data_IF_622501729670
#
_entry.id   IF_622501729670
#
_cell.length_a   1.000
_cell.length_b   1.000
_cell.length_c   1.000
_cell.angle_alpha   90.00
_cell.angle_beta   90.00
_cell.angle_gamma   90.00
#
_symmetry.space_group_name_H-M   'P 1'
#
loop_
_entity.id
_entity.type
_entity.pdbx_description
1 polymer ?
#
# COMPACT_ATOMS: atom_id res chain seq x y z
N UNK A 1 -10.55 0.50 -14.84
CA UNK A 1 -10.19 0.40 -16.77
C UNK A 1 -10.21 1.60 -17.02
N UNK A 2 -11.49 2.29 -17.45
CA UNK A 2 -11.82 3.51 -17.74
C UNK A 2 -10.69 4.59 -17.45
N UNK A 3 -10.67 4.90 -15.77
CA UNK A 3 -9.68 5.46 -15.36
C UNK A 3 -8.44 5.66 -15.63
N UNK A 4 -7.68 4.32 -15.48
CA UNK A 4 -6.52 3.95 -16.11
C UNK A 4 -5.92 4.54 -17.38
N UNK A 5 -7.09 4.15 -18.33
CA UNK A 5 -7.20 4.29 -19.80
C UNK A 5 -6.73 6.06 -20.22
N UNK A 6 -7.75 6.59 -18.60
CA UNK A 6 -7.86 8.44 -19.08
C UNK A 6 -6.93 8.88 -18.24
N UNK A 7 -6.05 8.28 -17.16
CA UNK A 7 -5.06 9.04 -16.64
C UNK A 7 -3.86 8.66 -17.63
N UNK A 8 -3.56 7.32 -17.99
CA UNK A 8 -2.85 7.00 -19.24
C UNK A 8 -2.57 8.07 -20.74
N UNK A 9 -3.90 8.52 -21.10
CA UNK A 9 -3.88 9.53 -22.04
C UNK A 9 -3.58 10.76 -21.89
N UNK A 10 -3.46 11.61 -20.27
CA UNK A 10 -3.39 12.93 -19.75
C UNK A 10 -1.80 12.47 -19.96
N UNK A 11 -1.06 11.45 -19.41
CA UNK A 11 0.44 11.13 -19.81
C UNK A 11 0.96 10.95 -20.84
N UNK A 12 0.02 10.84 -21.58
CA UNK A 12 0.82 10.72 -23.00
C UNK A 12 0.66 11.80 -24.08
N UNK A 13 -0.05 12.73 -23.01
CA UNK A 13 -0.37 14.13 -23.97
C UNK A 13 -1.63 13.57 -24.83
N UNK A 14 -2.69 13.31 -24.67
CA UNK A 14 -3.55 13.15 -25.76
C UNK A 14 -4.74 14.22 -25.93
N UNK A 15 -4.94 15.10 -26.59
CA UNK A 15 -5.22 16.39 -26.89
C UNK A 15 -7.03 16.12 -27.29
N UNK A 16 -7.48 15.14 -27.71
CA UNK A 16 -8.48 14.63 -28.41
C UNK A 16 -9.77 14.38 -27.64
N UNK A 17 -10.76 13.74 -28.09
CA UNK A 17 -12.07 14.41 -27.70
C UNK A 17 -12.67 13.18 -26.47
N UNK A 18 -11.79 12.34 -26.17
CA UNK A 18 -11.77 10.92 -25.75
C UNK A 18 -11.47 11.09 -23.82
N UNK A 19 -11.35 12.42 -23.24
CA UNK A 19 -10.48 12.86 -22.26
C UNK A 19 -11.44 12.93 -21.37
N UNK A 20 -12.85 12.53 -21.56
CA UNK A 20 -14.01 12.53 -20.67
C UNK A 20 -14.38 10.73 -20.28
N UNK A 21 -14.87 10.00 -19.26
CA UNK A 21 -15.32 8.65 -19.47
C UNK A 21 -16.53 8.49 -19.64
N UNK A 22 -17.16 9.12 -19.92
CA UNK A 22 -18.13 9.43 -20.98
C UNK A 22 -18.27 9.29 -22.56
N UNK A 23 -17.49 10.29 -22.82
CA UNK A 23 -16.67 9.70 -24.59
C UNK A 23 -16.25 8.76 -24.69
N UNK A 24 -15.66 8.51 -23.67
CA UNK A 24 -14.19 7.06 -24.24
C UNK A 24 -15.22 5.60 -24.10
N UNK A 25 -16.79 6.01 -23.37
CA UNK A 25 -17.41 4.86 -23.40
C UNK A 25 -17.96 4.63 -24.23
N UNK A 26 -18.59 5.82 -24.43
CA UNK A 26 -19.18 5.86 -25.99
C UNK A 26 -18.51 5.36 -27.48
N UNK A 27 -17.49 5.90 -27.38
CA UNK A 27 -16.57 5.91 -28.42
C UNK A 27 -16.36 3.88 -28.21
N UNK A 28 -15.59 3.50 -26.99
CA UNK A 28 -15.66 2.18 -26.88
C UNK A 28 -16.75 1.03 -27.05
N UNK A 29 -18.42 1.57 -27.00
CA UNK A 29 -19.26 0.63 -27.33
C UNK A 29 -19.35 0.67 -29.01
N UNK A 30 -19.31 1.71 -29.37
CA UNK A 30 -19.18 1.62 -31.09
C UNK A 30 -18.21 1.36 -31.75
N UNK A 31 -17.04 0.71 -30.67
CA UNK A 31 -15.53 -0.47 -31.35
C UNK A 31 -14.63 0.54 -32.75
N UNK A 32 -14.59 -0.51 -33.75
CA UNK A 32 -14.14 -0.03 -35.00
C UNK A 32 -15.11 0.62 -36.06
N UNK A 33 -16.59 0.57 -35.51
CA UNK A 33 -17.55 1.44 -36.35
C UNK A 33 -17.45 2.56 -35.74
N UNK A 34 -16.83 3.62 -34.52
CA UNK A 34 -16.75 4.39 -34.09
C UNK A 34 -15.37 5.42 -34.84
N UNK A 35 -15.35 6.33 -35.49
CA UNK A 35 -14.43 7.12 -36.26
C UNK A 35 -13.69 7.78 -34.93
N UNK A 36 -14.25 8.01 -33.59
CA UNK A 36 -13.41 8.72 -32.53
C UNK A 36 -12.83 7.60 -31.88
N UNK A 37 -13.36 6.33 -31.59
CA UNK A 37 -12.12 5.29 -31.39
C UNK A 37 -11.10 4.63 -32.07
N UNK A 38 -11.45 5.05 -33.21
CA UNK A 38 -10.16 4.39 -34.52
C UNK A 38 -9.43 5.46 -34.86
N UNK A 39 -9.74 6.65 -34.59
CA UNK A 39 -9.09 7.89 -34.22
C UNK A 39 -7.88 7.82 -32.92
N UNK A 40 -8.50 7.89 -31.98
CA UNK A 40 -7.51 7.21 -30.91
C UNK A 40 -6.48 6.37 -31.14
N UNK A 41 -6.88 4.72 -31.46
CA UNK A 41 -6.20 3.49 -31.86
C UNK A 41 -5.16 3.76 -32.92
N UNK A 42 -5.28 4.65 -33.66
CA UNK A 42 -4.46 5.12 -34.95
C UNK A 42 -3.32 5.85 -34.11
N UNK A 43 -3.48 6.95 -33.43
CA UNK A 43 -2.88 7.87 -32.57
C UNK A 43 -2.03 7.37 -31.48
N UNK A 44 -2.85 6.38 -30.80
CA UNK A 44 -1.67 5.23 -29.83
C UNK A 44 -0.68 4.65 -30.95
N UNK A 45 -1.51 3.76 -32.17
CA UNK A 45 -0.39 3.22 -32.82
C UNK A 45 0.95 4.02 -33.73
N UNK A 46 0.38 5.41 -33.58
CA UNK A 46 1.72 6.47 -34.69
C UNK A 46 2.57 6.79 -33.15
N UNK A 47 2.19 6.50 -31.90
CA UNK A 47 2.75 6.64 -30.88
C UNK A 47 4.21 5.29 -30.64
N UNK A 48 3.70 4.32 -30.42
CA UNK A 48 4.12 2.94 -30.91
C UNK A 48 5.16 2.82 -31.90
N UNK A 49 4.80 3.02 -32.44
CA UNK A 49 5.78 2.68 -33.79
C UNK A 49 7.37 3.23 -33.70
N UNK A 50 7.53 4.47 -33.41
CA UNK A 50 8.81 4.31 -33.00
C UNK A 50 9.52 3.46 -31.95
N UNK A 51 8.68 3.36 -31.02
CA UNK A 51 8.74 2.71 -29.07
C UNK A 51 9.00 0.95 -29.59
N UNK A 52 8.49 0.36 -30.54
CA UNK A 52 8.09 -0.82 -30.63
C UNK A 52 8.72 -1.83 -31.96
N UNK A 53 9.15 -0.38 -32.78
CA UNK A 53 9.59 -1.27 -34.52
C UNK A 53 8.76 -1.83 -35.15
N UNK A 54 7.44 -1.08 -35.58
CA UNK A 54 6.20 -1.89 -35.62
C UNK A 54 6.14 -1.63 -36.98
N UNK A 55 6.25 -2.63 -37.95
CA UNK A 55 6.01 -2.66 -39.25
C UNK A 55 4.30 -1.98 -39.89
N UNK A 56 3.27 -2.44 -38.60
CA UNK A 56 1.72 -2.76 -38.83
C UNK A 56 1.85 -0.75 -38.73
N UNK A 57 0.66 -0.56 -39.03
CA UNK A 57 0.24 1.05 -39.21
C UNK A 57 -1.63 1.31 -39.24
N UNK A 58 -2.24 1.72 -38.53
CA UNK A 58 -3.41 1.96 -38.90
C UNK A 58 -3.55 3.14 -39.64
N UNK A 59 -3.53 2.66 -40.92
CA UNK A 59 -3.53 3.83 -42.24
C UNK A 59 -5.54 3.85 -42.91
N UNK A 60 -5.61 1.95 -43.26
CA UNK A 60 -6.67 2.22 -44.01
C UNK A 60 -8.05 2.34 -43.90
N UNK A 61 -8.97 2.46 -44.68
CA UNK A 61 -10.62 2.82 -44.81
C UNK A 61 -10.95 1.84 -44.02
N UNK A 62 -12.19 1.94 -43.49
CA UNK A 62 -13.09 1.15 -42.99
C UNK A 62 -13.20 -0.61 -43.25
N UNK A 63 -12.66 -1.24 -44.42
CA UNK A 63 -12.67 -2.43 -45.11
C UNK A 63 -11.58 -3.12 -44.61
N UNK A 64 -10.72 -2.49 -44.27
CA UNK A 64 -8.76 -3.07 -44.24
C UNK A 64 -8.52 -2.80 -42.69
N UNK A 65 -9.43 -1.80 -42.14
CA UNK A 65 -9.27 -1.32 -40.67
C UNK A 65 -9.07 -2.83 -39.63
N UNK A 66 -10.16 -4.03 -39.90
CA UNK A 66 -9.69 -4.71 -38.77
C UNK A 66 -8.79 -6.30 -39.36
N UNK A 67 -7.98 -5.68 -40.48
CA UNK A 67 -7.25 -6.68 -40.76
C UNK A 67 -5.48 -5.95 -40.13
N UNK A 68 -5.41 -4.90 -40.37
CA UNK A 68 -4.65 -3.90 -39.37
C UNK A 68 -4.43 -3.93 -38.16
N UNK A 69 -5.76 -3.52 -37.70
CA UNK A 69 -5.97 -3.92 -36.22
C UNK A 69 -4.93 -5.00 -35.60
N UNK A 70 -5.91 -5.95 -36.50
CA UNK A 70 -5.02 -7.61 -36.21
C UNK A 70 -3.74 -7.79 -36.28
N UNK A 71 -3.48 -6.97 -37.58
CA UNK A 71 -1.96 -7.02 -37.57
C UNK A 71 -0.97 -6.80 -36.53
N UNK A 72 -1.60 -5.58 -36.01
CA UNK A 72 -0.84 -4.32 -35.07
C UNK A 72 -1.00 -5.35 -33.67
N UNK A 73 -2.10 -5.57 -33.53
CA UNK A 73 -1.96 -6.62 -32.18
C UNK A 73 -1.05 -7.97 -32.22
N UNK A 74 -1.44 -8.48 -33.14
CA UNK A 74 -0.62 -9.51 -33.45
C UNK A 74 1.17 -9.17 -33.84
N UNK A 75 1.65 -8.32 -33.94
CA UNK A 75 2.61 -8.07 -33.69
C UNK A 75 3.36 -7.46 -32.31
N UNK A 76 2.14 -6.95 -31.78
CA UNK A 76 2.10 -6.57 -29.98
C UNK A 76 1.68 -7.52 -29.20
N UNK A 77 2.09 -8.95 -29.69
CA UNK A 77 2.04 -10.30 -29.12
C UNK A 77 0.81 -10.20 -28.28
N UNK A 78 -0.68 -9.67 -28.62
CA UNK A 78 -1.40 -9.74 -27.79
C UNK A 78 -1.82 -11.04 -26.64
N UNK A 79 -1.49 -11.11 -25.82
CA UNK A 79 -2.09 -12.05 -25.12
C UNK A 79 -3.27 -13.10 -24.91
N UNK A 80 -4.34 -12.43 -25.38
CA UNK A 80 -5.43 -12.11 -25.63
C UNK A 80 -6.16 -13.03 -27.17
N UNK A 81 -5.45 -13.96 -27.33
CA UNK A 81 -6.04 -14.44 -28.97
C UNK A 81 -7.44 -14.73 -28.88
N UNK A 82 -8.71 -14.55 -28.12
CA UNK A 82 -9.97 -14.31 -28.28
C UNK A 82 -10.35 -12.93 -29.19
N UNK A 83 -9.40 -11.95 -28.50
CA UNK A 83 -9.77 -10.74 -28.93
C UNK A 83 -9.57 -10.08 -29.63
N UNK A 84 -8.46 -10.53 -30.24
CA UNK A 84 -7.32 -11.00 -31.92
C UNK A 84 -8.25 -11.54 -32.68
N UNK A 85 -8.82 -13.03 -32.39
CA UNK A 85 -9.60 -13.53 -33.38
C UNK A 85 -11.43 -13.29 -33.27
N UNK A 86 -11.65 -12.01 -31.75
CA UNK A 86 -13.10 -11.52 -32.20
C UNK A 86 -12.74 -10.30 -33.11
N UNK A 87 -11.85 -9.49 -33.22
CA UNK A 87 -11.77 -8.56 -34.19
C UNK A 87 -11.73 -8.83 -35.39
N UNK A 88 -11.29 -9.80 -35.88
CA UNK A 88 -11.21 -10.21 -37.34
C UNK A 88 -12.45 -10.88 -37.29
N UNK A 89 -13.33 -11.50 -36.44
CA UNK A 89 -14.45 -12.36 -36.58
C UNK A 89 -15.54 -10.84 -36.81
N UNK A 90 -15.62 -9.87 -36.24
CA UNK A 90 -17.01 -8.87 -36.06
C UNK A 90 -17.35 -8.94 -35.36
N UNK A 91 -16.88 -9.98 -34.18
CA UNK A 91 -17.40 -10.78 -32.67
C UNK A 91 -17.17 -9.81 -31.51
N UNK A 92 -16.37 -8.93 -31.60
CA UNK A 92 -15.95 -7.98 -30.26
C UNK A 92 -17.31 -7.67 -30.73
N UNK A 93 -18.56 -7.66 -29.42
CA UNK A 93 -19.80 -6.56 -28.97
C UNK A 93 -19.66 -6.55 -27.73
N UNK A 94 -18.45 -6.59 -26.94
CA UNK A 94 -18.33 -5.72 -25.45
C UNK A 94 -17.59 -4.61 -25.24
N UNK A 95 -17.86 -3.53 -24.81
CA UNK A 95 -17.50 -2.13 -24.67
C UNK A 95 -15.99 -2.63 -23.80
N UNK A 96 -16.03 -3.71 -23.03
CA UNK A 96 -14.83 -4.10 -22.11
C UNK A 96 -13.40 -4.70 -22.92
N UNK A 97 -14.08 -5.21 -24.40
CA UNK A 97 -12.55 -6.08 -25.09
C UNK A 97 -12.34 -4.79 -25.91
N UNK A 98 -13.26 -3.92 -26.15
CA UNK A 98 -12.61 -2.69 -27.06
C UNK A 98 -11.54 -1.79 -25.97
N UNK A 99 -11.74 -1.61 -24.88
CA UNK A 99 -11.37 -1.22 -23.43
C UNK A 99 -9.98 -2.20 -23.32
N UNK A 100 -9.89 -2.99 -23.27
CA UNK A 100 -8.91 -4.21 -23.50
C UNK A 100 -7.69 -3.55 -24.68
N UNK A 101 -8.50 -3.70 -25.36
CA UNK A 101 -7.25 -3.42 -26.68
C UNK A 101 -6.46 -2.53 -26.68
N UNK A 102 -7.15 -0.86 -26.19
CA UNK A 102 -6.52 0.23 -25.80
C UNK A 102 -5.62 0.25 -24.49
N UNK A 103 -6.40 -0.26 -23.69
CA UNK A 103 -4.60 -0.66 -22.73
C UNK A 103 -4.09 -1.67 -22.85
N UNK A 104 -4.00 -2.40 -24.19
CA UNK A 104 -2.59 -3.26 -24.60
C UNK A 104 -1.53 -2.12 -25.51
N UNK A 105 -2.65 -1.16 -26.28
CA UNK A 105 -2.01 -0.22 -27.04
C UNK A 105 -0.86 0.47 -25.83
N UNK A 106 -1.52 0.71 -24.83
CA UNK A 106 -0.96 1.53 -23.92
C UNK A 106 0.19 0.66 -23.01
N UNK A 107 0.18 -0.14 -22.98
CA UNK A 107 1.12 -1.54 -22.75
C UNK A 107 2.14 -1.30 -23.61
N UNK A 108 3.15 -0.46 -23.22
CA UNK A 108 4.41 -0.26 -23.65
C UNK A 108 5.24 -1.40 -24.01
N UNK A 109 5.53 -2.16 -25.20
CA UNK A 109 6.43 -3.63 -24.85
C UNK A 109 7.93 -2.99 -24.46
N UNK A 110 7.93 -3.04 -22.90
CA UNK A 110 8.59 -3.97 -22.30
C UNK A 110 8.23 -5.40 -23.02
N UNK A 111 9.05 -5.72 -23.51
CA UNK A 111 8.89 -7.19 -24.25
C UNK A 111 10.22 -7.73 -23.31
N UNK A 112 9.30 -8.26 -21.94
CA UNK A 112 9.83 -9.58 -21.60
C UNK A 112 11.16 -9.95 -22.08
N UNK A 113 11.89 -9.48 -21.95
CA UNK A 113 13.78 -9.75 -21.55
C UNK A 113 13.00 -9.49 -19.94
N UNK A 114 13.11 -10.71 -19.32
CA UNK A 114 12.31 -11.09 -18.16
C UNK A 114 13.44 -9.77 -17.31
N UNK A 115 12.72 -9.22 -16.63
CA UNK A 115 13.64 -8.63 -15.82
C UNK A 115 15.35 -8.81 -15.06
N UNK A 116 14.56 -10.09 -14.72
CA UNK A 116 16.19 -10.62 -14.33
C UNK A 116 17.17 -10.76 -15.50
N UNK A 117 17.05 -11.25 -16.77
CA UNK A 117 18.15 -10.93 -17.61
C UNK A 117 18.37 -10.06 -18.10
N UNK A 118 17.70 -8.95 -17.97
CA UNK A 118 18.63 -7.34 -18.28
C UNK A 118 19.36 -7.23 -17.26
N UNK A 119 19.31 -7.20 -15.83
CA UNK A 119 19.74 -7.42 -14.43
C UNK A 119 21.15 -8.40 -14.64
N UNK A 120 21.26 -9.45 -15.97
CA UNK A 120 22.20 -10.37 -15.71
C UNK A 120 23.10 -9.75 -16.85
N UNK A 121 22.59 -9.20 -18.11
CA UNK A 121 23.53 -8.24 -19.23
C UNK A 121 24.01 -7.00 -17.98
N UNK A 122 23.75 -6.64 -17.78
CA UNK A 122 23.88 -5.33 -16.70
C UNK A 122 24.94 -5.84 -16.03
N UNK A 123 25.10 -7.10 -15.41
CA UNK A 123 26.25 -7.50 -14.49
C UNK A 123 27.40 -7.61 -15.50
N UNK A 124 26.75 -9.10 -16.38
CA UNK A 124 28.20 -9.08 -17.25
C UNK A 124 28.84 -7.89 -17.83
N UNK A 125 28.33 -6.87 -17.94
CA UNK A 125 28.57 -5.51 -19.00
C UNK A 125 29.49 -5.04 -17.65
N UNK A 126 29.23 -4.78 -16.78
CA UNK A 126 29.38 -3.82 -15.67
C UNK A 126 31.10 -4.91 -15.16
N UNK A 127 30.70 -6.29 -15.44
CA UNK A 127 32.28 -7.31 -15.12
C UNK A 127 33.13 -7.33 -16.56
N UNK A 128 32.53 -6.69 -17.80
CA UNK A 128 33.31 -6.93 -18.70
C UNK A 128 33.32 -8.65 -19.06
N UNK A 129 32.33 -8.84 -19.23
CA UNK A 129 32.59 -10.31 -19.23
C UNK A 129 31.37 -10.29 -20.81
N UNK A 130 31.62 -11.29 -21.88
CA UNK A 130 31.32 -11.60 -22.47
C UNK A 130 29.49 -11.97 -22.70
N UNK A 131 28.66 -11.38 -23.52
CA UNK A 131 27.24 -12.42 -23.28
C UNK A 131 26.99 -13.40 -23.17
N UNK A 132 26.32 -13.82 -22.13
CA UNK A 132 25.83 -15.10 -21.60
C UNK A 132 24.84 -15.73 -23.24
N UNK A 133 25.54 -16.87 -23.71
CA UNK A 133 24.91 -17.37 -25.02
C UNK A 133 24.98 -18.79 -24.71
N UNK A 134 23.50 -19.91 -24.74
CA UNK A 134 23.18 -20.70 -24.50
C UNK A 134 22.83 -20.93 -23.47
N UNK A 135 22.54 -22.42 -23.01
CA UNK A 135 21.87 -22.67 -21.69
C UNK A 135 22.33 -22.92 -20.28
N UNK A 136 23.98 -22.62 -20.39
CA UNK A 136 25.18 -23.39 -19.20
C UNK A 136 24.89 -22.30 -18.47
N UNK A 137 23.86 -22.20 -17.49
CA UNK A 137 23.81 -20.91 -16.45
C UNK A 137 24.89 -21.21 -15.64
N UNK A 138 25.70 -22.66 -15.07
CA UNK A 138 26.54 -23.15 -14.12
C UNK A 138 27.85 -22.03 -14.73
N UNK A 139 27.87 -22.38 -15.78
CA UNK A 139 29.54 -21.75 -16.51
C UNK A 139 29.49 -19.87 -16.45
N UNK A 140 28.04 -19.47 -16.77
CA UNK A 140 27.89 -17.91 -16.58
C UNK A 140 28.49 -17.25 -15.42
N UNK A 141 27.58 -18.36 -14.32
CA UNK A 141 27.54 -17.44 -12.54
C UNK A 141 29.09 -18.01 -12.58
N UNK A 142 29.71 -19.52 -12.27
CA UNK A 142 31.67 -19.45 -12.26
C UNK A 142 31.73 -17.98 -12.79
N UNK A 143 32.29 -18.02 -14.02
CA UNK A 143 32.77 -16.66 -14.15
C UNK A 143 32.43 -15.49 -13.95
N UNK A 144 31.40 -14.98 -13.70
CA UNK A 144 30.76 -14.06 -12.77
C UNK A 144 31.57 -13.88 -11.46
N UNK A 145 31.28 -15.03 -10.64
CA UNK A 145 32.10 -15.50 -9.60
C UNK A 145 33.28 -15.03 -9.62
N UNK A 146 34.14 -15.66 -10.38
CA UNK A 146 35.77 -15.43 -10.49
C UNK A 146 36.48 -14.03 -11.02
N UNK A 147 35.40 -13.20 -11.73
CA UNK A 147 35.67 -12.19 -12.18
C UNK A 147 35.25 -11.30 -10.46
N UNK A 148 34.27 -11.00 -9.86
CA UNK A 148 34.09 -10.39 -8.59
C UNK A 148 35.37 -10.89 -7.58
N UNK A 149 35.70 -11.68 -7.38
CA UNK A 149 36.65 -12.54 -6.99
C UNK A 149 37.89 -11.86 -7.15
N UNK A 150 37.94 -11.83 -8.43
CA UNK A 150 39.47 -10.62 -8.45
C UNK A 150 39.33 -9.44 -8.69
N UNK A 151 38.06 -8.70 -8.41
CA UNK A 151 38.10 -7.63 -8.46
C UNK A 151 38.13 -6.87 -6.59
N UNK A 152 37.66 -8.00 -6.38
CA UNK A 152 37.34 -8.43 -4.23
C UNK A 152 38.87 -7.91 -4.23
N UNK A 153 39.57 -8.79 -4.69
CA UNK A 153 41.27 -8.49 -4.31
C UNK A 153 41.95 -7.79 -4.74
N UNK A 154 41.40 -6.79 -5.41
CA UNK A 154 42.28 -5.76 -6.18
C UNK A 154 41.35 -4.53 -4.68
N UNK A 155 40.53 -4.31 -4.16
CA UNK A 155 40.25 -3.09 -3.58
C UNK A 155 40.75 -2.90 -2.20
N UNK A 156 40.86 -1.92 -0.96
CA UNK A 156 41.14 -2.15 0.14
C UNK A 156 40.36 -2.42 0.78
N UNK A 157 40.70 -3.13 1.85
CA UNK A 157 40.64 -4.13 2.75
C UNK A 157 39.48 -3.42 3.54
N UNK A 158 39.77 -2.68 3.76
CA UNK A 158 38.73 -1.69 4.72
C UNK A 158 37.59 -1.21 4.06
N UNK A 159 37.19 -1.03 2.58
CA UNK A 159 35.88 -0.76 2.17
C UNK A 159 34.56 -1.77 2.10
N UNK A 160 34.98 -2.98 2.43
CA UNK A 160 33.95 -3.72 1.63
C UNK A 160 33.83 -4.63 3.79
N UNK A 161 33.10 -4.36 4.56
CA UNK A 161 32.61 -5.05 5.72
C UNK A 161 32.02 -6.61 5.15
N UNK A 162 32.50 -7.25 6.76
CA UNK A 162 32.11 -8.87 6.53
C UNK A 162 30.86 -8.84 6.34
N UNK A 163 30.42 -9.99 5.60
CA UNK A 163 28.91 -10.48 5.56
C UNK A 163 28.71 -10.59 6.86
N UNK A 164 26.84 -10.39 7.05
CA UNK A 164 26.13 -10.78 8.11
C UNK A 164 26.05 -11.69 8.08
N UNK A 165 25.83 -12.70 7.33
CA UNK A 165 25.37 -14.02 6.67
C UNK A 165 27.08 -14.67 7.63
N UNK A 166 27.05 -15.39 8.00
CA UNK A 166 28.76 -15.97 7.79
C UNK A 166 28.56 -17.75 7.37
N UNK A 167 26.94 -18.27 7.77
CA UNK A 167 26.92 -19.75 8.01
C UNK A 167 26.32 -19.88 6.29
N UNK A 168 26.74 -21.23 5.74
CA UNK A 168 26.12 -21.48 4.69
C UNK A 168 24.51 -22.19 5.35
N UNK A 169 23.56 -21.83 4.69
CA UNK A 169 22.00 -22.46 4.65
C UNK A 169 21.96 -23.56 4.04
N UNK A 170 21.14 -24.58 5.24
CA UNK A 170 20.45 -25.45 4.82
C UNK A 170 19.21 -25.54 3.79
N UNK A 171 18.61 -26.86 3.17
CA UNK A 171 17.60 -26.50 2.60
C UNK A 171 16.47 -26.38 3.26
N UNK A 172 16.26 -26.93 4.57
CA UNK A 172 15.45 -26.52 5.29
C UNK A 172 15.43 -25.14 5.54
N UNK A 173 16.64 -24.51 6.26
CA UNK A 173 16.84 -23.27 6.66
C UNK A 173 16.15 -22.03 5.43
N UNK A 174 16.73 -22.61 4.70
CA UNK A 174 16.32 -21.79 3.55
C UNK A 174 14.67 -21.66 3.17
N UNK A 175 14.15 -22.52 3.20
CA UNK A 175 12.86 -22.57 3.41
C UNK A 175 12.17 -21.78 4.51
N UNK A 176 12.56 -22.02 5.93
CA UNK A 176 12.20 -21.36 6.96
C UNK A 176 12.71 -19.79 6.83
N UNK A 177 13.63 -19.57 6.06
CA UNK A 177 14.08 -18.22 5.84
C UNK A 177 13.11 -17.28 5.10
N UNK A 178 13.04 -18.07 3.80
CA UNK A 178 11.52 -17.48 2.85
C UNK A 178 10.64 -17.30 3.32
N UNK A 179 10.20 -18.38 4.26
CA UNK A 179 8.52 -18.11 4.98
C UNK A 179 8.39 -16.75 6.09
N UNK A 180 10.12 -16.33 6.74
CA UNK A 180 10.21 -15.34 7.50
C UNK A 180 9.86 -13.99 6.95
N UNK A 181 11.17 -14.15 5.89
CA UNK A 181 10.72 -13.07 4.44
C UNK A 181 9.54 -12.70 3.98
N UNK A 182 8.88 -13.57 3.81
CA UNK A 182 7.30 -13.64 3.40
C UNK A 182 6.16 -12.81 4.45
N UNK A 183 6.88 -13.32 5.62
CA UNK A 183 5.55 -12.76 6.83
C UNK A 183 6.05 -11.48 7.21
N UNK A 184 7.24 -11.08 7.30
CA UNK A 184 7.80 -9.86 7.50
C UNK A 184 7.36 -9.19 5.98
N UNK A 185 7.62 -9.19 4.67
CA UNK A 185 7.09 -8.55 3.98
C UNK A 185 5.85 -8.52 3.55
N UNK A 186 4.79 -8.67 4.07
CA UNK A 186 3.65 -8.47 3.94
C UNK A 186 3.18 -7.65 5.43
N UNK A 187 3.77 -8.01 6.16
CA UNK A 187 3.79 -6.94 7.27
C UNK A 187 4.00 -5.36 7.38
N UNK A 188 5.25 -5.46 6.55
CA UNK A 188 6.23 -4.20 6.30
C UNK A 188 5.49 -3.13 5.11
N UNK A 189 4.74 -4.35 4.44
CA UNK A 189 3.92 -3.87 3.47
C UNK A 189 2.69 -3.05 4.00
N UNK A 190 1.68 -3.65 5.13
CA UNK A 190 1.07 -3.52 5.32
C UNK A 190 1.23 -1.82 5.93
N UNK A 191 2.10 -1.96 6.86
CA UNK A 191 2.52 -0.53 7.58
C UNK A 191 3.08 0.16 6.94
N UNK A 192 3.26 0.08 5.40
CA UNK A 192 3.40 1.39 4.03
C UNK A 192 2.49 1.78 4.04
N UNK A 193 1.49 1.04 3.66
CA UNK A 193 -0.03 1.45 3.29
C UNK A 193 -0.10 2.52 3.86
N UNK A 194 -0.24 1.67 5.68
CA UNK A 194 -1.08 3.01 6.52
C UNK A 194 -0.81 4.17 6.72
N UNK A 195 1.29 3.73 6.62
CA UNK A 195 1.71 5.46 6.69
C UNK A 195 1.92 6.29 5.40
N UNK A 196 1.61 6.11 4.12
CA UNK A 196 1.33 6.31 3.21
C UNK A 196 -0.03 6.98 3.44
N UNK A 197 -1.33 6.09 3.55
CA UNK A 197 -2.37 6.64 3.67
C UNK A 197 -2.55 8.01 4.54
N UNK A 198 -1.81 7.91 5.53
CA UNK A 198 -2.02 8.66 7.23
C UNK A 198 -0.98 9.99 6.23
N UNK A 199 0.21 9.95 5.55
CA UNK A 199 0.41 11.32 4.80
C UNK A 199 -0.47 11.73 3.87
N UNK A 200 -1.26 11.19 3.49
CA UNK A 200 -2.45 11.14 2.52
C UNK A 200 -3.61 12.02 2.80
N UNK A 201 -4.13 11.15 4.05
CA UNK A 201 -5.14 12.18 4.80
C UNK A 201 -4.63 13.73 5.80
N UNK A 202 -3.32 13.84 5.85
CA UNK A 202 -2.18 14.72 6.70
C UNK A 202 -2.52 15.75 5.56
N UNK A 203 -2.18 15.82 4.28
CA UNK A 203 -2.01 16.42 3.32
C UNK A 203 -3.24 17.09 3.43
N UNK A 204 -4.46 16.32 2.85
CA UNK A 204 -5.98 16.74 2.46
C UNK A 204 -6.44 17.32 4.06
N UNK A 205 -5.39 17.12 4.88
CA UNK A 205 -6.34 18.04 6.34
C UNK A 205 -6.43 19.37 5.77
N UNK A 206 -5.08 19.86 5.28
CA UNK A 206 -4.95 21.35 5.08
C UNK A 206 -6.11 21.74 4.08
N UNK A 207 -6.84 20.90 3.33
CA UNK A 207 -7.80 21.67 2.70
C UNK A 207 -8.73 21.92 3.28
N UNK A 208 -9.25 21.59 4.78
CA UNK A 208 -10.05 22.37 5.56
C UNK A 208 -10.25 23.93 5.93
N UNK A 209 -9.31 24.24 6.09
CA UNK A 209 -8.98 25.57 5.71
C UNK A 209 -9.15 26.75 4.69
N UNK A 210 -10.10 27.69 5.04
CA UNK A 210 -10.21 28.71 4.12
C UNK A 210 -9.04 28.91 3.41
N UNK A 211 -7.65 29.50 4.25
CA UNK A 211 -6.44 29.86 3.49
C UNK A 211 -5.74 28.83 2.36
N UNK A 212 -5.91 27.96 2.66
CA UNK A 212 -5.56 26.46 2.33
C UNK A 212 -6.28 26.16 1.08
N UNK A 213 -7.12 26.40 0.74
CA UNK A 213 -8.28 25.76 0.07
C UNK A 213 -7.97 26.57 -1.48
N UNK A 214 -7.35 27.49 -1.40
CA UNK A 214 -7.40 28.55 -2.50
C UNK A 214 -5.62 28.37 -3.05
N UNK A 215 -5.06 26.82 -2.54
CA UNK A 215 -3.37 26.82 -2.42
C UNK A 215 -3.32 25.28 -2.99
N UNK A 216 -4.91 24.80 -3.08
CA UNK A 216 -4.91 22.88 -3.38
C UNK A 216 -4.43 22.45 -4.73
N UNK A 217 -3.96 23.07 -5.85
CA UNK A 217 -3.32 23.03 -6.50
C UNK A 217 -1.83 23.12 -6.62
N UNK A 218 -1.21 24.42 -5.73
CA UNK A 218 0.08 24.24 -5.58
C UNK A 218 0.66 23.38 -4.77
N UNK A 219 -0.48 23.15 -3.70
CA UNK A 219 0.33 21.53 -2.91
C UNK A 219 0.13 20.43 -3.47
N UNK A 220 -0.73 20.21 -3.91
CA UNK A 220 -0.99 19.29 -5.06
C UNK A 220 0.40 18.67 -6.11
N UNK A 221 0.96 19.87 -6.77
CA UNK A 221 1.42 19.76 -7.83
C UNK A 221 3.47 19.66 -6.77
N UNK A 222 3.03 19.78 -5.47
CA UNK A 222 4.19 19.66 -4.65
C UNK A 222 4.19 17.99 -4.54
N UNK A 223 3.03 17.96 -3.80
CA UNK A 223 2.78 16.50 -3.11
C UNK A 223 2.55 15.64 -4.23
N UNK A 224 1.86 14.96 -4.90
CA UNK A 224 1.53 14.29 -5.86
C UNK A 224 2.66 13.08 -6.40
N UNK A 225 4.29 14.04 -7.03
CA UNK A 225 5.42 13.31 -7.00
C UNK A 225 6.02 12.42 -6.67
N UNK A 226 5.82 12.80 -5.63
CA UNK A 226 5.95 12.59 -4.09
C UNK A 226 5.61 11.13 -4.14
N UNK A 227 3.98 11.52 -3.76
CA UNK A 227 3.10 10.43 -3.52
C UNK A 227 3.20 9.30 -4.43
N UNK A 228 3.60 9.49 -5.72
CA UNK A 228 3.72 8.39 -6.70
C UNK A 228 4.66 7.85 -6.73
N UNK A 229 5.77 8.26 -6.18
CA UNK A 229 7.06 7.53 -5.92
C UNK A 229 7.01 6.34 -4.77
N UNK A 230 6.14 6.32 -3.72
CA UNK A 230 5.91 5.81 -2.45
C UNK A 230 5.31 4.45 -3.08
N UNK A 231 6.18 3.46 -2.64
CA UNK A 231 5.47 2.23 -2.77
C UNK A 231 5.04 1.42 -2.19
N UNK A 232 4.48 0.91 -1.42
CA UNK A 232 3.51 0.09 -0.46
C UNK A 232 4.93 -1.46 -0.08
N UNK A 233 5.34 -1.64 -0.99
CA UNK A 233 6.03 -3.41 -1.51
C UNK A 233 7.36 -2.94 -0.78
N UNK A 234 8.18 -4.21 0.25
CA UNK A 234 9.13 -4.47 0.64
C UNK A 234 10.25 -3.96 -0.29
N UNK A 235 11.34 -3.09 -0.23
CA UNK A 235 12.35 -3.42 -1.07
C UNK A 235 13.39 -4.32 -0.44
N UNK A 236 13.35 -4.58 0.57
CA UNK A 236 14.27 -6.08 1.28
C UNK A 236 13.78 -7.46 0.86
N UNK A 237 14.75 -7.71 -0.36
CA UNK A 237 14.58 -9.12 -0.41
C UNK A 237 15.88 -9.91 0.06
N UNK A 238 15.66 -11.46 -0.57
CA UNK A 238 16.60 -12.81 -0.22
C UNK A 238 18.24 -12.44 -0.76
N UNK A 239 18.37 -11.68 -2.21
CA UNK A 239 19.20 -11.01 -2.33
C UNK A 239 20.11 -9.97 -1.48
N UNK A 240 19.25 -8.97 -0.74
CA UNK A 240 19.62 -7.96 -0.30
C UNK A 240 20.03 -8.42 1.38
N UNK A 241 19.90 -9.34 1.94
CA UNK A 241 19.91 -10.25 3.24
C UNK A 241 21.57 -10.37 2.91
N UNK A 242 21.33 -11.34 1.50
CA UNK A 242 22.58 -11.76 1.23
C UNK A 242 24.01 -11.29 1.52
N UNK A 243 23.13 -9.99 0.68
CA UNK A 243 24.79 -8.43 0.55
C UNK A 243 24.86 -8.12 1.98
N UNK A 244 24.05 -8.19 2.54
CA UNK A 244 23.91 -7.31 3.92
C UNK A 244 25.35 -7.61 4.96
N UNK A 245 26.11 -6.01 5.02
CA UNK A 245 27.43 -6.33 6.00
C UNK A 245 26.93 -5.81 7.19
N UNK A 246 28.00 -6.34 8.14
CA UNK A 246 27.96 -5.97 9.83
C UNK A 246 28.07 -4.62 10.27
N UNK A 247 28.22 -3.61 9.08
CA UNK A 247 28.14 -2.31 9.36
C UNK A 247 26.25 -1.83 9.42
N UNK A 248 25.08 -2.24 8.61
CA UNK A 248 23.88 -2.92 9.08
C UNK A 248 23.45 -2.85 10.40
N UNK A 249 24.42 -3.80 11.24
CA UNK A 249 24.11 -4.11 12.38
C UNK A 249 24.41 -3.12 13.63
N UNK A 250 25.08 -2.26 12.98
CA UNK A 250 25.32 -0.28 13.68
C UNK A 250 24.07 0.72 14.10
N UNK A 251 23.41 0.58 14.78
CA UNK A 251 21.90 1.17 14.87
C UNK A 251 22.43 2.68 14.88
N UNK A 252 22.17 3.31 14.26
CA UNK A 252 22.53 4.65 14.66
C UNK A 252 21.21 5.22 15.44
N UNK A 253 21.41 6.07 16.10
CA UNK A 253 20.56 6.69 16.96
C UNK A 253 19.00 7.80 16.11
N UNK A 254 18.34 7.45 16.05
CA UNK A 254 17.01 8.21 15.70
C UNK A 254 17.62 9.72 16.16
N UNK A 255 17.95 9.88 16.81
CA UNK A 255 18.31 11.35 17.51
C UNK A 255 19.22 11.84 17.06
N UNK A 256 20.24 11.46 16.42
CA UNK A 256 21.69 11.28 15.87
C UNK A 256 21.57 12.56 14.59
N UNK A 257 22.24 13.50 15.40
CA UNK A 257 22.52 14.89 14.41
C UNK A 257 21.47 14.81 12.83
N UNK A 258 22.52 14.04 11.87
CA UNK A 258 22.23 13.51 10.99
C UNK A 258 20.83 13.17 10.73
N UNK A 259 20.00 12.05 11.24
CA UNK A 259 18.89 11.91 11.11
C UNK A 259 17.93 13.16 11.62
N UNK A 260 18.11 14.16 12.40
CA UNK A 260 17.36 15.30 12.84
C UNK A 260 17.68 16.35 12.04
N UNK A 261 19.25 16.95 11.01
CA UNK A 261 19.51 17.34 9.90
C UNK A 261 17.94 17.98 8.78
N UNK A 262 16.90 16.79 8.66
CA UNK A 262 16.06 17.53 7.76
C UNK A 262 14.83 17.54 8.57
N UNK A 263 14.50 17.50 10.18
CA UNK A 263 13.17 17.89 10.64
C UNK A 263 13.75 18.85 11.75
N UNK A 264 15.01 19.52 11.64
CA UNK A 264 15.12 20.71 12.03
C UNK A 264 14.82 21.81 12.12
N UNK A 265 13.59 22.37 12.86
CA UNK A 265 13.15 23.53 12.50
C UNK A 265 13.38 24.02 13.78
N UNK A 266 13.08 25.62 13.22
CA UNK A 266 13.14 26.95 14.04
C UNK A 266 12.40 26.20 15.99
N UNK A 267 11.26 26.07 15.33
CA UNK A 267 10.86 25.10 16.85
C UNK A 267 11.28 24.03 17.55
N UNK A 268 11.91 23.20 16.91
CA UNK A 268 12.84 22.28 17.47
C UNK A 268 14.00 22.78 18.29
N UNK A 269 14.66 23.54 18.04
CA UNK A 269 15.51 24.63 18.53
C UNK A 269 15.08 25.47 19.76
N UNK A 270 13.78 25.50 20.17
CA UNK A 270 13.62 26.31 21.23
C UNK A 270 13.67 25.36 22.64
N UNK A 271 14.57 25.75 23.35
CA UNK A 271 14.78 24.55 24.86
C UNK A 271 13.49 25.01 25.28
N UNK A 272 12.36 24.04 25.59
CA UNK A 272 11.52 24.15 26.73
C UNK A 272 11.88 24.18 28.18
N UNK A 273 11.32 25.31 28.57
CA UNK A 273 12.14 25.46 29.77
C UNK A 273 11.49 24.16 30.94
N UNK A 274 11.24 24.59 32.08
CA UNK A 274 11.09 23.80 33.14
C UNK A 274 9.57 23.45 33.08
N UNK A 275 9.39 23.07 32.50
CA UNK A 275 8.05 22.19 32.30
C UNK A 275 6.88 21.61 33.71
N UNK A 276 6.45 22.84 34.34
CA UNK A 276 5.81 21.86 35.37
C UNK A 276 4.89 20.49 35.49
N UNK A 277 5.14 19.97 36.46
CA UNK A 277 4.42 18.18 36.13
C UNK A 277 3.07 18.68 36.39
N UNK A 278 2.84 18.06 34.97
CA UNK A 278 1.21 18.09 34.49
C UNK A 278 0.64 16.86 35.23
N UNK A 279 0.80 16.15 36.23
CA UNK A 279 0.09 15.36 37.46
C UNK A 279 0.22 14.38 36.30
N UNK A 280 -0.39 12.95 36.84
CA UNK A 280 -1.24 12.11 36.28
C UNK A 280 -0.64 10.74 36.01
N UNK A 281 0.56 11.08 36.66
CA UNK A 281 1.20 9.52 37.12
C UNK A 281 0.41 8.15 38.07
N UNK A 282 0.20 7.96 37.86
CA UNK A 282 -1.04 6.30 38.52
C UNK A 282 -0.56 6.19 39.85
N UNK A 283 0.33 6.68 40.38
CA UNK A 283 0.81 6.62 41.55
C UNK A 283 0.72 7.43 42.48
N UNK A 284 0.03 8.99 42.30
CA UNK A 284 -0.17 9.89 42.78
C UNK A 284 -1.85 10.51 42.31
N UNK A 285 -2.61 9.92 41.84
CA UNK A 285 -4.35 9.47 41.82
C UNK A 285 -4.64 8.80 42.65
N UNK A 286 -5.07 9.16 43.28
CA UNK A 286 -6.61 8.72 44.27
C UNK A 286 -6.90 7.80 43.83
N UNK A 287 -7.19 6.32 44.08
CA UNK A 287 -8.12 5.67 43.44
C UNK A 287 -9.32 6.09 43.81
N UNK A 288 -10.24 6.57 42.22
CA UNK A 288 -11.53 6.87 43.07
C UNK A 288 -12.16 5.91 43.97
N UNK A 289 -13.30 6.54 45.01
CA UNK A 289 -14.13 6.03 46.07
C UNK A 289 -14.71 4.85 45.56
N UNK A 290 -14.28 3.71 45.99
CA UNK A 290 -15.14 2.27 45.71
C UNK A 290 -16.57 2.85 45.20
N UNK A 291 -17.21 2.87 44.00
CA UNK A 291 -18.59 3.36 43.91
C UNK A 291 -19.20 2.43 44.10
N UNK A 292 -19.20 0.67 44.45
CA UNK A 292 -20.24 0.08 45.06
C UNK A 292 -19.59 -0.26 45.82
N UNK A 293 -21.15 -0.64 46.93
CA UNK A 293 -20.64 -1.03 48.26
C UNK A 293 -20.26 -2.70 48.61
N UNK A 294 -19.52 -2.38 49.16
CA UNK A 294 -19.17 -4.20 49.34
C UNK A 294 -20.32 -5.07 49.28
N UNK A 295 -20.19 -5.95 48.47
CA UNK A 295 -21.43 -7.22 48.26
C UNK A 295 -21.39 -7.93 49.41
N UNK A 296 -22.38 -7.31 50.35
CA UNK A 296 -23.15 -8.04 51.08
C UNK A 296 -24.15 -9.44 50.72
N UNK A 297 -23.79 -10.36 51.07
CA UNK A 297 -24.05 -11.96 51.13
C UNK A 297 -25.87 -11.81 51.52
N UNK A 298 -26.36 -11.86 51.23
CA UNK A 298 -28.11 -12.11 50.96
C UNK A 298 -28.19 -13.54 52.47
N UNK A 299 -28.74 -12.71 53.34
CA UNK A 299 -29.25 -13.62 54.52
C UNK A 299 -30.21 -14.70 53.57
N UNK A 300 -29.49 -15.99 54.17
CA UNK A 300 -30.70 -17.47 53.40
C UNK A 300 -31.48 -17.58 54.71
N UNK A 301 -32.48 -17.41 54.43
CA UNK A 301 -33.64 -18.36 55.19
C UNK A 301 -34.17 -17.65 56.44
N UNK A 302 -35.64 -17.27 55.99
CA UNK A 302 -36.33 -17.44 57.27
C UNK A 302 -37.88 -16.50 57.03
N UNK A 303 -39.09 -17.89 57.04
CA UNK A 303 -40.45 -17.41 56.78
C UNK A 303 -40.96 -16.83 58.05
N UNK A 304 -42.24 -16.61 57.30
CA UNK A 304 -43.04 -15.92 58.26
C UNK A 304 -44.61 -14.48 58.40
N UNK A 305 -45.39 -15.57 57.36
CA UNK A 305 -46.55 -14.67 57.57
C UNK A 305 -46.77 -13.73 58.65
N UNK A 306 -48.04 -12.46 57.98
CA UNK A 306 -48.91 -11.76 58.57
C UNK A 306 -48.78 -10.34 58.37
N UNK A 307 -49.97 -9.76 57.15
CA UNK A 307 -51.27 -8.99 57.81
C UNK A 307 -50.95 -7.59 57.90
N UNK A 308 -52.10 -6.48 57.58
CA UNK A 308 -52.61 -5.64 58.22
C UNK A 308 -51.90 -4.33 57.94
N UNK A 309 -52.31 -2.92 56.78
CA UNK A 309 -54.08 -2.44 56.35
C UNK A 309 -54.21 -1.25 56.33
N UNK A 310 -55.18 -1.13 55.25
CA UNK A 310 -55.85 -0.03 55.18
C UNK A 310 -54.83 1.26 54.47
N UNK A 311 -55.41 2.59 53.91
CA UNK A 311 -57.31 2.31 53.61
C UNK A 311 -57.23 3.73 52.93
N UNK A 312 -58.16 3.91 51.81
CA UNK A 312 -59.05 5.08 51.06
C UNK A 312 -58.26 5.87 50.15
N UNK A 313 -58.92 6.34 48.83
CA UNK A 313 -60.36 6.05 48.48
C UNK A 313 -60.93 7.42 47.79
N UNK A 314 -61.05 7.14 46.73
CA UNK A 314 -61.84 8.08 46.06
C UNK A 314 -61.43 9.30 44.84
N UNK A 315 -62.57 9.54 43.81
CA UNK A 315 -63.03 10.40 43.13
C UNK A 315 -61.74 10.78 41.83
N UNK A 316 -61.72 10.98 40.55
CA UNK A 316 -63.17 10.98 39.84
C UNK A 316 -63.62 12.20 38.82
N UNK A 317 -63.63 11.63 37.52
CA UNK A 317 -63.73 12.34 36.31
C UNK A 317 -62.85 13.13 35.97
N UNK A 318 -62.32 12.95 34.47
CA UNK A 318 -63.56 13.22 33.49
C UNK A 318 -62.38 14.18 31.75
N UNK A 319 -62.33 13.06 30.72
CA UNK A 319 -62.90 13.40 29.77
C UNK A 319 -62.35 14.46 28.56
N UNK A 320 -61.67 14.09 27.13
CA UNK A 320 -61.79 14.69 26.40
C UNK A 320 -60.46 15.59 25.71
N UNK A 321 -60.38 15.20 24.82
CA UNK A 321 -60.33 15.97 23.56
C UNK A 321 -58.58 15.59 23.38
N UNK A 322 -57.67 14.73 22.59
CA UNK A 322 -58.35 15.33 20.86
C UNK A 322 -57.23 16.09 19.69
N UNK A 323 -56.15 15.18 19.10
CA UNK A 323 -55.73 15.75 18.13
C UNK A 323 -54.16 16.13 17.97
N UNK A 324 -53.30 16.01 17.52
CA UNK A 324 -52.10 16.86 17.04
C UNK A 324 -51.05 15.93 17.00
N UNK A 325 -50.80 15.74 15.96
CA UNK A 325 -49.96 14.77 14.49
C UNK A 325 -48.45 15.43 14.83
N UNK A 326 -47.50 14.12 14.80
CA UNK A 326 -46.52 14.60 14.66
C UNK A 326 -45.32 13.25 14.37
N UNK A 327 -44.67 13.43 12.98
CA UNK A 327 -43.94 12.21 12.77
C UNK A 327 -42.79 12.28 13.63
N UNK A 328 -42.18 11.11 13.23
CA UNK A 328 -40.88 11.05 14.01
C UNK A 328 -40.52 9.65 14.18
N UNK A 329 -40.41 8.74 13.32
CA UNK A 329 -40.09 7.09 13.64
C UNK A 329 -38.59 6.96 13.71
N UNK A 330 -38.28 6.51 15.00
CA UNK A 330 -36.71 6.03 15.43
C UNK A 330 -36.78 4.71 15.67
N UNK A 331 -35.96 3.86 14.37
CA UNK A 331 -35.51 2.81 14.56
C UNK A 331 -35.11 1.60 15.56
N UNK A 332 -35.92 0.72 15.64
CA UNK A 332 -35.57 -0.23 16.84
C UNK A 332 -34.20 -1.16 16.85
N UNK A 333 -33.32 -0.91 17.74
CA UNK A 333 -32.47 -1.36 17.92
C UNK A 333 -32.19 -1.86 19.56
N UNK A 334 -32.83 -3.27 19.47
CA UNK A 334 -32.77 -4.19 20.33
C UNK A 334 -31.61 -5.53 20.23
N UNK A 335 -31.01 -5.93 21.06
CA UNK A 335 -30.32 -7.13 21.28
C UNK A 335 -28.75 -7.28 21.68
N UNK A 336 -28.61 -8.23 22.63
CA UNK A 336 -27.49 -9.13 22.75
C UNK A 336 -26.84 -8.55 23.74
N UNK A 337 -26.89 -8.66 24.86
CA UNK A 337 -25.69 -9.39 26.26
C UNK A 337 -25.46 -10.81 26.00
N UNK A 338 -24.21 -10.93 26.01
CA UNK A 338 -23.48 -12.64 26.58
C UNK A 338 -22.18 -12.65 26.64
N UNK A 339 -21.90 -12.26 28.21
CA UNK A 339 -20.93 -12.54 29.25
C UNK A 339 -20.06 -14.07 28.62
N UNK A 340 -18.91 -14.14 28.89
CA UNK A 340 -17.91 -15.45 29.67
C UNK A 340 -16.72 -15.35 29.95
N UNK A 341 -16.38 -15.17 31.50
CA UNK A 341 -14.95 -15.57 31.89
C UNK A 341 -14.67 -16.77 31.85
N UNK A 342 -13.15 -16.75 31.71
CA UNK A 342 -12.03 -17.70 32.24
C UNK A 342 -10.77 -17.29 31.86
N UNK A 343 -9.83 -16.85 32.45
CA UNK A 343 -9.03 -17.17 33.32
C UNK A 343 -8.36 -18.60 33.44
N UNK A 344 -6.63 -17.91 33.77
CA UNK A 344 -5.72 -18.66 34.09
C UNK A 344 -4.10 -17.59 33.82
N UNK A 345 -3.32 -17.99 35.19
CA UNK A 345 -1.83 -17.64 34.72
C UNK A 345 -1.64 -16.27 35.76
N UNK A 346 -0.94 -17.01 37.02
CA UNK A 346 -0.05 -17.64 37.42
C UNK A 346 0.96 -17.02 37.03
N UNK A 347 2.35 -17.18 37.85
CA UNK A 347 3.64 -16.73 37.82
C UNK A 347 4.31 -15.21 38.61
N UNK A 348 4.61 -14.85 39.75
CA UNK A 348 5.76 -15.22 40.30
C UNK A 348 7.45 -14.66 40.20
N UNK A 349 7.86 -14.39 41.52
CA UNK A 349 8.77 -13.14 41.18
C UNK A 349 9.78 -13.26 40.68
N UNK A 350 10.65 -12.39 40.35
CA UNK A 350 12.42 -12.06 41.03
C UNK A 350 11.94 -10.90 40.53
N UNK A 351 13.17 -9.88 41.16
CA UNK A 351 14.30 -9.53 41.52
C UNK A 351 14.80 -8.93 40.58
N UNK A 352 15.03 -7.52 41.53
CA UNK A 352 15.32 -6.04 40.42
C UNK A 352 16.37 -5.78 41.22
N UNK A 353 17.91 -6.58 40.78
CA UNK A 353 19.21 -6.02 41.02
C UNK A 353 19.40 -4.50 40.69
N UNK A 354 19.65 -3.39 41.10
CA UNK A 354 20.31 -2.38 40.88
C UNK A 354 21.33 -1.98 40.25
N UNK A 355 21.36 -1.53 39.18
CA UNK A 355 22.72 -1.32 38.22
C UNK A 355 22.87 0.10 38.04
N UNK A 356 24.31 0.43 38.64
CA UNK A 356 24.97 2.22 38.77
C UNK A 356 24.98 2.73 37.21
N UNK A 357 24.80 3.58 36.95
CA UNK A 357 25.16 4.35 36.25
C UNK A 357 26.53 4.85 36.29
N UNK A 358 27.41 4.65 35.01
CA UNK A 358 28.75 4.33 35.10
C UNK A 358 29.13 5.82 34.39
N UNK A 359 29.44 6.93 34.44
CA UNK A 359 29.68 7.76 33.98
C UNK A 359 31.45 7.61 33.04
N UNK A 360 31.02 8.23 31.91
CA UNK A 360 32.36 8.39 31.24
C UNK A 360 32.86 10.08 30.39
N UNK A 361 33.77 10.64 31.21
CA UNK A 361 34.32 11.62 31.10
C UNK A 361 35.68 11.18 29.94
N UNK A 362 35.91 12.29 28.89
CA UNK A 362 36.71 12.22 27.60
C UNK A 362 37.06 10.76 26.86
#
# INVERSE_FOLDING_TARGET
MECDILDSLEQLGYDGPLLEEKALLGAAEGGLSSQEYVDLCRWLASRLKPLCDLEESITSGPGDLQVEMSGLLKELHCPYEEVVSGILKGSVQNTKDHLKCIMILFSDKQQDKKPVYQELLAICETLTLSEPRGPDAAGVFSQIQCKVDKVLKDFPKVSIGSPVLKNSLTSEQWEKLHNINTVLSSEYECRRRMLIKRLDVTVQSFGWSDRAKVKVDSMARAYQPRRHSLRPQSTVDMARLLAAREDLCNVVKTSSGSSREKTACAVNKVLMGRVPDRGGRPSEIEAPPPEMPPWQKRQDGGGGWGGRGGRGGSWGHGGGGGGGGGDGGSWRGGGWNQGGHSGHGGYGGYGGHGGKRGRYQY
#
